data_IF_283962750639
#
_entry.id   IF_283962750639
#
_cell.length_a   1.000
_cell.length_b   1.000
_cell.length_c   1.000
_cell.angle_alpha   90.00
_cell.angle_beta   90.00
_cell.angle_gamma   90.00
#
_symmetry.space_group_name_H-M   'P 1'
#
loop_
_entity.id
_entity.type
_entity.pdbx_description
1 polymer ?
#
# COMPACT_ATOMS: atom_id res chain seq x y z
N UNK A 1 -10.55 -13.18 10.93
CA UNK A 1 -9.07 -12.38 9.41
C UNK A 1 -9.64 -12.66 8.17
N UNK A 2 -8.90 -13.63 7.62
CA UNK A 2 -9.65 -14.11 6.29
C UNK A 2 -11.24 -13.14 5.43
N UNK A 3 -11.72 -13.43 6.08
CA UNK A 3 -13.21 -12.10 5.55
C UNK A 3 -12.53 -10.89 5.63
N UNK A 4 -11.98 -10.32 6.32
CA UNK A 4 -11.35 -8.80 6.16
C UNK A 4 -10.35 -8.51 4.76
N UNK A 5 -9.56 -9.66 5.10
CA UNK A 5 -8.45 -9.82 4.17
C UNK A 5 -9.19 -9.86 2.72
N UNK A 6 -9.99 -10.91 2.11
CA UNK A 6 -10.57 -10.80 1.06
C UNK A 6 -11.21 -8.87 0.85
N UNK A 7 -11.88 -8.68 1.60
CA UNK A 7 -12.26 -7.61 0.98
C UNK A 7 -11.41 -6.43 0.70
N UNK A 8 -10.52 -6.47 2.22
CA UNK A 8 -9.51 -5.31 1.23
C UNK A 8 -8.94 -5.90 0.14
N UNK A 9 -8.41 -6.95 -0.43
CA UNK A 9 -7.79 -7.32 -1.19
C UNK A 9 -9.09 -7.08 -2.67
N UNK A 10 -10.48 -7.43 -2.48
CA UNK A 10 -11.06 -7.33 -3.39
C UNK A 10 -11.14 -5.23 -3.97
N UNK A 11 -10.93 -4.53 -2.78
CA UNK A 11 -11.41 -2.92 -2.74
C UNK A 11 -9.99 -2.50 -3.24
N UNK A 12 -9.04 -3.13 -3.23
CA UNK A 12 -7.46 -2.66 -3.85
C UNK A 12 -7.90 -3.23 -5.36
N UNK A 13 -7.95 -4.46 -5.75
CA UNK A 13 -8.32 -4.85 -7.17
C UNK A 13 -9.09 -4.31 -8.08
N UNK A 14 -10.55 -3.33 -7.22
CA UNK A 14 -11.36 -2.68 -8.03
C UNK A 14 -10.32 -1.17 -7.86
N UNK A 15 -10.00 -0.74 -7.01
CA UNK A 15 -9.18 0.28 -7.28
C UNK A 15 -8.32 0.57 -8.53
N UNK A 16 -7.03 -0.73 -8.45
CA UNK A 16 -6.59 -1.38 -9.97
C UNK A 16 -7.02 -1.16 -11.02
N UNK A 17 -7.93 -1.79 -11.02
CA UNK A 17 -8.45 -2.19 -12.26
C UNK A 17 -9.18 -0.57 -12.94
N UNK A 18 -9.82 0.12 -11.69
CA UNK A 18 -10.72 1.39 -12.34
C UNK A 18 -8.79 2.32 -12.67
N UNK A 19 -7.97 2.21 -12.08
CA UNK A 19 -6.26 3.05 -12.53
C UNK A 19 -6.59 2.79 -14.06
N UNK A 20 -5.85 1.44 -14.07
CA UNK A 20 -6.07 1.70 -15.24
C UNK A 20 -6.65 1.35 -16.45
N UNK A 21 -8.10 1.16 -16.26
CA UNK A 21 -9.49 1.67 -17.04
C UNK A 21 -8.91 2.87 -17.63
N UNK A 22 -9.02 4.16 -17.12
CA UNK A 22 -8.53 5.35 -17.21
C UNK A 22 -7.53 5.51 -18.07
N UNK A 23 -6.32 4.75 -17.17
CA UNK A 23 -5.14 4.72 -18.37
C UNK A 23 -5.46 4.83 -19.53
N UNK A 24 -6.08 3.79 -19.78
CA UNK A 24 -5.71 3.29 -21.53
C UNK A 24 -6.88 4.20 -22.21
N UNK A 25 -8.22 4.39 -21.60
CA UNK A 25 -9.24 4.92 -21.99
C UNK A 25 -8.30 7.18 -22.50
N UNK A 26 -7.65 7.25 -21.85
CA UNK A 26 -7.31 8.78 -21.70
C UNK A 26 -6.17 8.42 -22.66
N UNK A 27 -5.10 7.71 -22.86
CA UNK A 27 -4.71 6.92 -23.83
C UNK A 27 -4.95 7.20 -25.37
N UNK A 28 -5.76 6.38 -25.40
CA UNK A 28 -6.47 6.10 -26.44
C UNK A 28 -7.41 7.75 -27.02
N UNK A 29 -7.13 8.30 -26.12
CA UNK A 29 -8.04 9.77 -26.77
C UNK A 29 -6.90 10.85 -27.19
N UNK A 30 -5.47 10.16 -27.14
CA UNK A 30 -4.51 11.30 -27.20
C UNK A 30 -4.38 12.24 -26.17
N UNK A 31 -4.98 12.39 -25.48
CA UNK A 31 -5.40 13.72 -24.36
C UNK A 31 -3.68 13.85 -23.13
N UNK A 32 -2.57 13.88 -23.81
CA UNK A 32 -1.39 13.55 -23.05
C UNK A 32 -1.62 14.33 -21.91
N UNK A 33 -1.65 16.20 -21.71
CA UNK A 33 -1.73 16.37 -20.66
C UNK A 33 -3.09 16.10 -19.64
N UNK A 34 -4.43 15.65 -20.11
CA UNK A 34 -5.48 14.82 -19.47
C UNK A 34 -4.70 13.26 -18.23
N UNK A 35 -3.98 12.49 -19.18
CA UNK A 35 -3.34 11.51 -18.80
C UNK A 35 -2.26 11.92 -17.36
N UNK A 36 -1.42 13.03 -17.46
CA UNK A 36 -0.43 13.14 -16.62
C UNK A 36 -1.21 13.85 -15.36
N UNK A 37 -2.19 14.34 -15.79
CA UNK A 37 -3.28 15.39 -14.67
C UNK A 37 -3.76 14.35 -13.87
N UNK A 38 -4.25 12.91 -14.78
CA UNK A 38 -5.29 11.53 -14.56
C UNK A 38 -3.75 10.44 -13.26
N UNK A 39 -2.52 10.68 -13.96
CA UNK A 39 -1.95 9.64 -12.99
C UNK A 39 -1.72 10.69 -11.55
N UNK A 40 -1.59 12.03 -11.22
CA UNK A 40 -0.80 12.52 -10.21
C UNK A 40 -2.19 12.87 -9.20
N UNK A 41 -3.40 13.09 -9.99
CA UNK A 41 -4.41 13.10 -9.39
C UNK A 41 -4.88 11.50 -8.75
N UNK A 42 -4.67 10.17 -9.55
CA UNK A 42 -4.75 9.04 -8.74
C UNK A 42 -3.60 9.07 -7.94
N UNK A 43 -2.82 9.13 -7.90
CA UNK A 43 -1.48 8.95 -7.08
C UNK A 43 -1.64 9.78 -5.63
N UNK A 44 -2.12 11.06 -5.93
CA UNK A 44 -2.35 11.45 -5.01
C UNK A 44 -3.76 11.47 -4.07
N UNK A 45 -4.20 11.00 -4.50
CA UNK A 45 -5.93 10.08 -3.74
C UNK A 45 -5.22 8.66 -2.99
N UNK A 46 -4.67 7.92 -3.51
CA UNK A 46 -4.16 6.77 -3.15
C UNK A 46 -2.90 6.83 -1.72
N UNK A 47 -2.27 7.89 -1.86
CA UNK A 47 -1.56 8.22 -1.24
C UNK A 47 -2.63 9.39 -0.41
N UNK A 48 -3.00 9.69 0.17
CA UNK A 48 -4.46 10.34 0.82
C UNK A 48 -5.43 9.28 1.73
N UNK A 49 -5.39 8.55 1.15
CA UNK A 49 -6.38 7.11 1.47
C UNK A 49 -5.81 6.11 2.37
N UNK A 50 -4.30 5.89 1.99
CA UNK A 50 -2.99 5.56 3.08
C UNK A 50 -3.01 6.26 4.06
N UNK A 51 -2.56 7.47 3.91
CA UNK A 51 -2.41 8.20 5.07
C UNK A 51 -3.24 8.39 6.51
N UNK A 52 -4.56 8.41 5.59
CA UNK A 52 -5.79 8.74 6.63
C UNK A 52 -5.75 6.63 7.16
N UNK A 53 -5.62 6.04 6.28
CA UNK A 53 -5.77 4.41 6.97
C UNK A 53 -4.44 4.03 7.86
N UNK A 54 -3.18 4.71 7.71
CA UNK A 54 -2.32 4.24 8.66
C UNK A 54 -2.27 5.78 9.45
N UNK A 55 -2.84 6.87 9.85
CA UNK A 55 -3.35 7.33 10.88
C UNK A 55 -4.20 6.87 11.89
N UNK A 56 -5.17 6.47 11.17
CA UNK A 56 -6.32 5.57 12.27
C UNK A 56 -5.70 4.23 12.80
N UNK A 57 -5.18 3.69 11.73
CA UNK A 57 -4.32 2.42 12.90
C UNK A 57 -3.63 2.56 13.62
N UNK A 58 -2.72 3.69 13.59
CA UNK A 58 -1.94 4.71 14.83
C UNK A 58 -2.41 4.99 15.77
N UNK A 59 -3.36 5.28 15.70
CA UNK A 59 -4.68 6.30 16.70
C UNK A 59 -4.86 4.84 17.62
N UNK A 60 -5.61 3.89 17.01
CA UNK A 60 -6.30 2.85 17.49
C UNK A 60 -5.28 1.98 18.08
N UNK A 61 -4.26 1.58 17.94
CA UNK A 61 -3.47 0.01 18.26
C UNK A 61 -2.23 1.13 18.72
N UNK A 62 -1.19 2.36 18.48
CA UNK A 62 -0.48 3.11 19.32
C UNK A 62 0.98 3.11 17.79
N UNK A 63 2.07 3.70 17.97
CA UNK A 63 3.21 3.26 17.27
C UNK A 63 3.67 2.17 17.24
N UNK A 64 3.94 1.11 15.89
CA UNK A 64 4.39 -0.01 15.82
C UNK A 64 5.47 -0.08 16.68
N UNK A 65 5.93 -1.27 17.45
CA UNK A 65 6.85 -1.81 18.20
C UNK A 65 7.93 -2.38 17.04
N UNK A 66 8.66 -1.76 16.72
CA UNK A 66 9.66 -2.74 15.65
C UNK A 66 11.16 -2.93 16.98
N UNK A 67 10.74 -4.27 16.84
CA UNK A 67 11.99 -4.99 17.91
C UNK A 67 13.23 -5.74 16.59
N UNK A 68 14.07 -4.63 16.47
CA UNK A 68 15.25 -5.19 15.31
C UNK A 68 16.10 -6.20 16.42
N UNK A 69 16.09 -7.35 16.18
CA UNK A 69 17.12 -8.50 17.20
C UNK A 69 17.90 -8.87 16.07
N UNK A 70 19.05 -8.52 15.98
CA UNK A 70 20.22 -9.38 15.50
C UNK A 70 20.33 -10.17 16.28
N UNK A 71 19.79 -11.49 16.53
CA UNK A 71 20.28 -12.08 17.39
C UNK A 71 21.59 -12.59 16.75
N UNK A 72 22.97 -12.56 17.35
CA UNK A 72 24.08 -12.71 17.35
C UNK A 72 23.94 -14.30 17.07
N UNK A 73 23.84 -14.97 16.50
CA UNK A 73 23.59 -16.65 16.18
C UNK A 73 24.60 -17.08 17.75
N UNK A 74 24.33 -18.11 18.25
CA UNK A 74 24.84 -18.75 19.13
C UNK A 74 26.07 -19.28 19.09
N UNK A 75 27.50 -18.66 19.34
CA UNK A 75 28.29 -19.25 19.45
C UNK A 75 28.54 -20.79 19.91
N UNK A 76 29.01 -21.42 19.18
CA UNK A 76 29.26 -22.91 19.66
C UNK A 76 29.84 -22.76 21.33
N UNK A 77 29.18 -23.36 22.12
CA UNK A 77 30.00 -23.31 23.51
C UNK A 77 30.87 -24.68 23.34
N UNK A 78 32.15 -24.31 23.25
CA UNK A 78 33.12 -25.57 23.39
C UNK A 78 32.69 -26.54 24.56
N UNK A 79 32.56 -28.18 24.68
CA UNK A 79 32.60 -29.16 25.35
C UNK A 79 34.04 -28.99 25.80
N UNK A 80 33.95 -29.36 27.53
CA UNK A 80 34.71 -29.82 28.27
C UNK A 80 35.33 -31.42 27.82
#
# INVERSE_FOLDING_TARGET
MVRRAIRLGTVVAGLAAVGEAGHVLLERSGWAAAHHVFHVAYLGAAAVAFGWFAARDLRRHGPPRFSWSLRADEAPRPSR
#
